data_IF_064141856575
#
_entry.id   IF_064141856575
#
_cell.length_a   1.000
_cell.length_b   1.000
_cell.length_c   1.000
_cell.angle_alpha   90.00
_cell.angle_beta   90.00
_cell.angle_gamma   90.00
#
_symmetry.space_group_name_H-M   'P 1'
#
loop_
_entity.id
_entity.type
_entity.pdbx_description
1 polymer ?
#
# COMPACT_ATOMS: atom_id res chain seq x y z
N UNK A 1 -18.11 -2.57 20.52
CA UNK A 1 -18.33 -3.73 20.01
C UNK A 1 -18.91 -4.42 20.23
N UNK A 2 -19.62 -5.13 18.91
CA UNK A 2 -20.80 -6.24 19.09
C UNK A 2 -21.01 -7.49 18.48
N UNK A 3 -21.24 -8.47 19.11
CA UNK A 3 -21.17 -9.95 18.27
C UNK A 3 -22.13 -9.97 16.90
N UNK A 4 -21.60 -10.18 16.00
CA UNK A 4 -22.21 -9.70 14.59
C UNK A 4 -23.53 -11.11 14.29
N UNK A 5 -23.38 -12.24 15.76
CA UNK A 5 -24.19 -13.13 15.32
C UNK A 5 -25.40 -12.80 16.31
N UNK A 6 -25.34 -11.72 17.25
CA UNK A 6 -26.07 -11.83 18.38
C UNK A 6 -26.47 -10.22 18.82
N UNK A 7 -25.61 -9.60 18.68
CA UNK A 7 -25.61 -7.87 18.82
C UNK A 7 -25.03 -7.74 19.85
N UNK A 8 -25.12 -8.32 21.13
CA UNK A 8 -24.09 -8.22 22.64
C UNK A 8 -23.09 -7.48 22.60
N UNK A 9 -22.61 -6.81 23.43
CA UNK A 9 -21.74 -6.12 23.83
C UNK A 9 -20.61 -6.81 24.66
N UNK A 10 -20.74 -8.00 25.21
CA UNK A 10 -20.47 -8.49 26.29
C UNK A 10 -19.28 -9.91 25.99
N UNK A 11 -18.03 -9.35 25.25
CA UNK A 11 -17.11 -10.69 25.32
C UNK A 11 -16.12 -11.22 26.32
N UNK A 12 -16.41 -12.17 27.15
CA UNK A 12 -16.28 -12.79 28.22
C UNK A 12 -15.42 -13.99 28.60
N UNK A 13 -15.14 -14.01 27.45
CA UNK A 13 -14.64 -15.94 27.34
C UNK A 13 -13.03 -15.55 26.54
N UNK A 14 -12.29 -16.20 26.54
CA UNK A 14 -10.87 -15.91 25.75
C UNK A 14 -10.38 -17.46 25.75
N UNK A 15 -9.87 -17.99 24.98
CA UNK A 15 -9.39 -19.30 24.58
C UNK A 15 -7.79 -19.52 23.99
N UNK A 16 -7.30 -19.64 24.68
CA UNK A 16 -5.79 -19.71 24.17
C UNK A 16 -5.44 -21.06 23.67
N UNK A 17 -4.77 -21.03 22.30
CA UNK A 17 -3.95 -21.85 21.64
C UNK A 17 -2.82 -22.23 21.37
N UNK A 18 -2.04 -23.33 21.76
CA UNK A 18 -0.81 -23.43 21.21
C UNK A 18 -0.83 -24.62 20.39
N UNK A 19 -0.09 -23.96 19.14
CA UNK A 19 -0.21 -25.45 18.05
C UNK A 19 1.47 -24.77 17.71
N UNK A 20 2.51 -26.14 17.33
CA UNK A 20 3.81 -25.53 17.06
C UNK A 20 4.79 -24.42 18.10
N UNK A 21 4.46 -24.17 19.08
CA UNK A 21 5.18 -23.09 19.97
C UNK A 21 4.40 -22.10 19.99
N UNK A 22 3.50 -21.79 18.57
CA UNK A 22 2.61 -20.56 18.04
C UNK A 22 1.56 -20.59 19.53
N UNK A 23 1.48 -19.55 19.94
CA UNK A 23 0.33 -19.23 20.92
C UNK A 23 -1.12 -18.31 20.27
N UNK A 24 -2.12 -18.14 20.12
CA UNK A 24 -3.35 -17.84 19.86
C UNK A 24 -4.14 -17.45 20.44
N UNK A 25 -4.77 -16.35 20.85
CA UNK A 25 -5.81 -15.97 21.84
C UNK A 25 -7.17 -15.54 21.04
N UNK A 26 -7.95 -16.00 21.11
CA UNK A 26 -9.34 -15.83 20.71
C UNK A 26 -10.22 -15.48 21.63
N UNK A 27 -11.02 -14.22 21.59
CA UNK A 27 -12.22 -13.53 22.37
C UNK A 27 -13.47 -14.39 21.71
N UNK A 28 -14.53 -14.82 22.64
CA UNK A 28 -15.48 -15.36 22.35
C UNK A 28 -16.87 -14.64 22.74
N UNK A 29 -17.81 -14.48 22.28
CA UNK A 29 -19.14 -14.52 22.67
C UNK A 29 -19.69 -14.78 24.01
N UNK A 30 -19.56 -14.60 24.55
CA UNK A 30 -20.45 -14.84 26.48
C UNK A 30 -22.15 -15.89 26.00
N UNK A 31 -22.93 -15.15 24.85
CA UNK A 31 -24.02 -15.78 24.41
C UNK A 31 -24.23 -16.78 23.49
N UNK A 32 -23.42 -16.78 22.48
CA UNK A 32 -23.35 -17.68 21.88
C UNK A 32 -22.15 -18.96 20.84
N UNK A 33 -20.85 -18.36 22.01
CA UNK A 33 -19.50 -18.96 21.69
C UNK A 33 -18.82 -18.62 20.48
N UNK A 34 -19.36 -17.80 19.66
CA UNK A 34 -18.58 -17.49 18.38
C UNK A 34 -17.61 -16.59 18.81
N UNK A 35 -16.39 -16.49 17.74
CA UNK A 35 -15.26 -15.39 17.54
C UNK A 35 -16.23 -14.08 17.89
N UNK A 36 -15.83 -13.50 18.63
CA UNK A 36 -15.72 -12.12 18.84
C UNK A 36 -14.88 -11.25 17.51
N UNK A 37 -15.73 -11.18 16.74
CA UNK A 37 -15.08 -10.75 15.23
C UNK A 37 -14.60 -8.99 15.75
N UNK A 38 -13.80 -8.94 16.31
CA UNK A 38 -12.64 -7.75 16.45
C UNK A 38 -11.25 -8.71 16.34
N UNK A 39 -10.46 -8.25 14.84
CA UNK A 39 -9.59 -8.59 14.65
C UNK A 39 -8.48 -8.73 16.16
N UNK A 40 -7.90 -9.33 16.66
CA UNK A 40 -6.67 -10.10 17.34
C UNK A 40 -5.81 -8.91 16.33
N UNK A 41 -5.67 -7.59 17.12
CA UNK A 41 -4.43 -6.77 16.26
C UNK A 41 -3.23 -7.55 15.51
N UNK A 42 -3.36 -7.59 14.22
CA UNK A 42 -2.39 -8.01 13.31
C UNK A 42 -2.41 -7.46 12.20
N UNK A 43 -2.23 -5.97 12.18
CA UNK A 43 -2.33 -5.11 10.47
C UNK A 43 -3.66 -4.77 10.25
N UNK A 44 -4.60 -4.11 10.65
CA UNK A 44 -6.04 -4.65 9.79
C UNK A 44 -6.23 -3.44 8.58
N UNK A 45 -5.43 -2.71 8.27
CA UNK A 45 -5.85 -1.78 6.98
C UNK A 45 -4.21 -2.27 5.80
N UNK A 46 -4.38 -3.56 5.60
CA UNK A 46 -3.57 -3.23 4.52
C UNK A 46 -4.84 -4.40 3.90
N UNK A 47 -5.77 -5.06 4.70
CA UNK A 47 -6.50 -6.20 3.61
C UNK A 47 -7.63 -5.85 3.35
N UNK A 48 -8.32 -4.32 3.55
CA UNK A 48 -9.61 -3.63 2.75
C UNK A 48 -8.77 -3.55 1.54
N UNK A 49 -8.19 -2.64 1.54
CA UNK A 49 -7.16 -2.06 0.16
C UNK A 49 -7.22 -3.09 -0.84
N UNK A 50 -7.13 -4.53 -0.70
CA UNK A 50 -7.07 -5.82 -1.66
C UNK A 50 -8.45 -5.24 -2.11
N UNK A 51 -9.61 -5.16 -1.53
CA UNK A 51 -10.99 -5.87 -2.07
C UNK A 51 -11.40 -4.67 -3.01
N UNK A 52 -10.57 -4.01 -3.55
CA UNK A 52 -11.50 -3.25 -4.63
C UNK A 52 -10.99 -3.39 -6.14
N UNK A 53 -10.37 -3.79 -6.27
CA UNK A 53 -9.69 -4.23 -7.87
C UNK A 53 -8.75 -5.09 -8.48
N UNK A 54 -8.87 -6.49 -7.93
CA UNK A 54 -8.66 -7.75 -8.98
C UNK A 54 -6.68 -7.80 -9.02
N UNK A 55 -6.69 -8.16 -7.86
CA UNK A 55 -5.37 -9.89 -7.86
C UNK A 55 -5.66 -11.09 -6.76
N UNK A 56 -5.68 -11.89 -7.33
CA UNK A 56 -5.30 -12.99 -6.63
C UNK A 56 -4.61 -12.95 -5.28
N UNK A 57 -4.92 -12.55 -4.33
CA UNK A 57 -4.01 -13.07 -3.34
C UNK A 57 -3.93 -14.46 -3.24
N UNK A 58 -2.52 -14.69 -3.76
CA UNK A 58 -1.90 -16.10 -3.67
C UNK A 58 -0.86 -15.98 -2.80
N UNK A 59 -0.94 -16.95 -1.74
CA UNK A 59 0.06 -17.51 -0.84
C UNK A 59 1.52 -17.42 -1.23
N UNK A 60 1.95 -17.51 -2.61
CA UNK A 60 3.15 -17.84 -3.41
C UNK A 60 3.76 -16.73 -4.56
N UNK A 61 3.09 -15.57 -4.33
CA UNK A 61 3.47 -14.32 -5.89
C UNK A 61 3.47 -13.23 -5.14
N UNK A 62 4.68 -13.02 -4.73
CA UNK A 62 4.31 -11.09 -4.31
C UNK A 62 4.84 -11.06 -5.86
N UNK A 63 3.85 -10.76 -6.15
CA UNK A 63 3.87 -9.75 -8.00
C UNK A 63 4.65 -8.73 -7.80
N UNK A 64 4.93 -7.64 -6.84
CA UNK A 64 5.60 -6.65 -6.84
C UNK A 64 7.25 -7.08 -7.24
N UNK A 65 7.75 -8.31 -6.25
CA UNK A 65 8.82 -8.99 -6.56
C UNK A 65 9.25 -9.82 -7.76
N UNK A 66 8.31 -9.90 -8.24
CA UNK A 66 8.66 -10.90 -10.05
C UNK A 66 8.19 -9.62 -10.65
N UNK A 67 7.73 -8.05 -10.65
CA UNK A 67 8.19 -6.96 -11.85
C UNK A 67 9.70 -6.38 -11.10
N UNK A 68 9.78 -6.26 -10.12
CA UNK A 68 11.24 -5.65 -9.48
C UNK A 68 12.44 -7.16 -10.30
N UNK A 69 11.96 -7.92 -10.02
CA UNK A 69 13.13 -9.07 -10.92
C UNK A 69 13.25 -9.39 -11.95
N UNK A 70 11.95 -8.98 -12.60
CA UNK A 70 12.08 -8.54 -13.83
C UNK A 70 12.79 -7.31 -14.80
N UNK A 71 12.76 -6.47 -13.89
CA UNK A 71 13.39 -4.73 -14.11
C UNK A 71 14.18 -4.57 -13.01
N UNK A 72 15.55 -4.81 -13.34
CA UNK A 72 16.62 -4.48 -12.22
C UNK A 72 17.13 -3.06 -12.10
N UNK A 73 16.20 -1.96 -12.68
CA UNK A 73 16.38 -0.78 -12.55
C UNK A 73 15.84 -0.26 -11.41
N UNK A 74 14.80 -0.64 -10.77
CA UNK A 74 14.31 -0.36 -9.48
C UNK A 74 13.76 -1.47 -8.13
N UNK A 75 14.20 -1.27 -6.67
CA UNK A 75 14.16 -2.26 -5.89
C UNK A 75 12.66 -2.44 -5.70
N UNK A 76 12.36 -3.30 -5.36
CA UNK A 76 11.10 -3.99 -4.98
C UNK A 76 10.54 -3.17 -4.06
N UNK A 77 11.37 -2.37 -2.89
CA UNK A 77 10.85 -1.24 -1.99
C UNK A 77 9.95 -0.13 -3.16
N UNK A 78 10.80 0.41 -4.12
CA UNK A 78 10.20 1.19 -5.40
C UNK A 78 8.67 0.95 -5.67
N UNK A 79 8.47 -0.30 -5.66
CA UNK A 79 6.71 -0.38 -6.17
C UNK A 79 6.08 -1.05 -5.18
N UNK A 80 6.61 -1.25 -4.25
CA UNK A 80 5.22 -1.21 -3.28
C UNK A 80 5.48 0.36 -2.76
N UNK A 81 6.48 1.52 -2.77
CA UNK A 81 6.03 2.50 -2.79
C UNK A 81 4.96 3.15 -3.97
N UNK A 82 5.16 3.12 -4.36
CA UNK A 82 4.17 3.24 -6.05
C UNK A 82 2.73 2.70 -5.34
N UNK A 83 2.33 1.64 -5.10
CA UNK A 83 1.47 1.74 -4.92
C UNK A 83 0.36 1.90 -3.65
N UNK A 84 1.73 2.57 -2.66
CA UNK A 84 1.00 2.84 -1.44
C UNK A 84 0.74 4.73 -1.86
N UNK A 85 1.44 4.94 -2.93
CA UNK A 85 1.30 6.60 -3.36
C UNK A 85 -0.26 6.98 -4.00
N UNK A 86 -0.54 5.83 -4.60
CA UNK A 86 -2.23 5.12 -4.98
C UNK A 86 -2.80 5.40 -4.54
N UNK A 87 -2.60 4.28 -3.16
CA UNK A 87 -3.61 4.56 -2.13
C UNK A 87 -3.77 5.76 -1.23
N UNK A 88 -2.19 6.54 -1.49
CA UNK A 88 -2.54 7.71 -0.66
C UNK A 88 -3.73 9.09 -1.17
N UNK A 89 -3.66 8.71 -2.97
CA UNK A 89 -3.94 9.49 -3.84
C UNK A 89 -5.10 9.64 -4.21
N UNK A 90 -5.87 7.76 -3.83
CA UNK A 90 -7.16 7.92 -3.56
C UNK A 90 -7.98 8.23 -2.45
N UNK A 91 -6.87 8.25 -1.52
CA UNK A 91 -7.93 8.43 0.21
C UNK A 91 -8.07 10.14 0.48
N UNK A 92 -6.69 10.55 -0.50
CA UNK A 92 -7.08 12.24 -0.30
C UNK A 92 -7.92 13.01 -0.93
N UNK A 93 -8.71 12.25 -2.10
CA UNK A 93 -10.06 12.36 -2.29
C UNK A 93 -11.37 11.73 -2.29
N UNK A 94 -11.79 12.00 -1.18
CA UNK A 94 -13.47 12.01 -0.72
C UNK A 94 -13.91 10.35 -0.54
N UNK A 95 -13.23 9.52 -1.23
CA UNK A 95 -13.88 8.01 -0.99
C UNK A 95 -14.01 7.56 -2.39
N UNK A 96 -13.73 8.46 -3.44
CA UNK A 96 -14.73 7.69 -4.65
C UNK A 96 -13.15 6.62 -5.45
N UNK A 97 -13.56 5.67 -5.54
CA UNK A 97 -12.46 5.07 -6.39
C UNK A 97 -12.53 5.50 -8.25
N UNK A 98 -12.24 6.53 -8.12
CA UNK A 98 -11.67 7.23 -8.89
C UNK A 98 -10.17 6.96 -9.72
N UNK A 99 -10.24 7.26 -11.16
CA UNK A 99 -8.97 7.19 -11.58
C UNK A 99 -8.36 8.52 -11.44
N UNK A 100 -6.78 8.18 -10.98
CA UNK A 100 -5.94 8.93 -10.43
C UNK A 100 -4.84 9.43 -11.40
N UNK A 101 -4.56 10.55 -11.91
CA UNK A 101 -3.67 11.16 -13.07
C UNK A 101 -2.57 11.07 -12.68
N UNK A 102 -1.48 11.16 -13.44
CA UNK A 102 0.12 11.27 -13.02
C UNK A 102 0.30 12.20 -12.08
N UNK A 103 -0.30 13.50 -12.35
CA UNK A 103 -0.02 14.51 -11.48
C UNK A 103 -0.33 14.43 -9.93
N UNK A 104 -1.65 13.61 -9.91
CA UNK A 104 -1.83 13.25 -8.63
C UNK A 104 -1.34 12.28 -7.78
N UNK A 105 -0.91 11.40 -8.49
CA UNK A 105 -0.01 10.43 -8.26
C UNK A 105 1.28 11.03 -7.43
N UNK A 106 2.17 12.03 -8.59
CA UNK A 106 3.28 12.84 -8.34
C UNK A 106 3.31 13.41 -7.05
N UNK A 107 2.26 14.05 -6.85
CA UNK A 107 1.72 15.00 -5.78
C UNK A 107 2.16 14.15 -4.14
N UNK A 108 1.06 12.84 -4.74
CA UNK A 108 0.91 11.72 -3.27
C UNK A 108 2.18 11.50 -2.97
N UNK A 109 2.76 10.96 -4.23
CA UNK A 109 4.18 10.24 -3.41
C UNK A 109 5.05 11.25 -3.08
N UNK A 110 4.97 12.47 -3.36
CA UNK A 110 5.79 13.79 -2.94
C UNK A 110 5.77 14.01 -1.01
N UNK A 111 4.36 13.97 -1.08
CA UNK A 111 3.84 13.90 0.36
C UNK A 111 4.32 12.43 1.41
N UNK A 112 3.79 11.37 0.64
CA UNK A 112 4.43 10.49 1.12
C UNK A 112 5.81 10.55 1.86
N UNK A 113 6.79 10.59 0.42
CA UNK A 113 8.09 10.58 0.65
C UNK A 113 8.44 11.61 2.02
N UNK A 114 7.89 12.60 1.85
CA UNK A 114 8.06 13.34 2.76
C UNK A 114 7.86 13.25 4.44
N UNK A 115 6.69 12.50 4.52
CA UNK A 115 5.98 12.05 5.70
C UNK A 115 6.73 11.02 6.56
N UNK A 116 7.13 10.29 5.32
CA UNK A 116 7.63 8.58 5.57
C UNK A 116 9.07 8.99 5.96
N UNK A 117 10.01 9.75 4.88
CA UNK A 117 11.81 10.28 5.60
C UNK A 117 12.29 11.22 5.82
N UNK A 118 11.24 12.18 5.65
CA UNK A 118 11.47 13.53 5.98
C UNK A 118 12.91 14.05 5.06
N UNK A 119 13.54 14.90 5.58
CA UNK A 119 14.86 14.80 4.76
C UNK A 119 15.92 14.05 4.51
N UNK A 120 15.65 12.74 4.55
CA UNK A 120 16.28 11.38 3.86
C UNK A 120 15.33 11.17 2.66
N UNK A 121 14.50 11.91 2.36
CA UNK A 121 13.13 11.19 1.38
C UNK A 121 14.33 11.01 -0.13
N UNK A 122 14.97 12.12 -0.33
CA UNK A 122 15.87 12.09 -1.65
C UNK A 122 16.23 10.74 -1.75
N UNK A 123 17.80 10.19 -0.38
CA UNK A 123 18.48 9.21 -0.07
C UNK A 123 17.77 8.12 -0.06
N UNK A 124 16.51 8.10 0.09
CA UNK A 124 15.61 6.75 0.01
C UNK A 124 15.41 6.40 -1.23
N UNK A 125 14.49 7.01 -1.81
CA UNK A 125 14.32 7.29 -3.36
C UNK A 125 15.27 6.62 -4.40
N UNK A 126 16.71 7.58 -4.42
CA UNK A 126 17.54 7.13 -5.03
C UNK A 126 18.32 5.83 -4.27
N UNK A 127 17.90 5.38 -3.22
CA UNK A 127 18.77 3.85 -3.13
C UNK A 127 17.78 2.99 -3.63
N UNK A 128 16.09 2.78 -3.99
CA UNK A 128 15.87 2.24 -4.55
C UNK A 128 15.95 2.12 -6.40
N UNK A 129 16.54 3.48 -6.64
CA UNK A 129 16.91 3.65 -8.20
C UNK A 129 16.15 4.65 -8.63
N UNK A 130 15.33 5.22 -7.84
CA UNK A 130 14.35 6.64 -8.12
C UNK A 130 14.60 7.73 -8.15
N UNK A 131 14.81 8.47 -8.92
CA UNK A 131 15.94 9.85 -9.16
C UNK A 131 15.10 10.67 -9.77
N UNK A 132 13.85 10.31 -10.38
CA UNK A 132 13.32 11.76 -10.95
C UNK A 132 11.70 11.19 -11.07
N UNK A 133 10.89 11.91 -11.66
CA UNK A 133 9.23 11.73 -11.90
C UNK A 133 8.93 10.79 -13.05
N UNK A 134 9.93 10.44 -13.64
CA UNK A 134 9.87 9.37 -14.85
C UNK A 134 10.33 8.30 -14.58
N UNK A 135 10.68 8.09 -13.39
CA UNK A 135 10.88 6.70 -12.83
C UNK A 135 9.55 6.25 -12.09
N UNK A 136 8.96 7.27 -11.66
CA UNK A 136 7.26 6.59 -11.20
C UNK A 136 6.93 6.45 -11.99
N UNK A 137 6.71 6.59 -13.68
CA UNK A 137 5.97 6.20 -14.41
C UNK A 137 6.55 5.01 -14.95
N UNK A 138 7.87 4.70 -15.17
CA UNK A 138 8.22 3.19 -16.00
C UNK A 138 7.75 1.97 -14.62
N UNK A 139 7.83 2.76 -13.25
CA UNK A 139 7.20 1.87 -12.08
C UNK A 139 5.66 1.16 -12.69
N UNK A 140 4.82 2.78 -12.60
CA UNK A 140 3.91 2.43 -13.30
C UNK A 140 3.36 1.97 -14.12
N UNK A 141 3.75 2.10 -15.40
CA UNK A 141 3.57 0.91 -16.36
C UNK A 141 4.10 -0.30 -16.63
N UNK A 142 5.01 -0.67 -15.94
CA UNK A 142 5.49 -1.92 -15.74
C UNK A 142 4.26 -2.76 -14.60
N UNK A 143 3.85 -2.35 -13.84
CA UNK A 143 2.81 -2.17 -13.05
C UNK A 143 1.49 -3.01 -13.36
N UNK A 144 1.09 -2.05 -14.79
CA UNK A 144 -0.03 -2.22 -15.96
C UNK A 144 -0.06 -2.95 -16.71
N UNK A 145 1.36 -3.35 -16.89
CA UNK A 145 2.07 -4.28 -17.95
C UNK A 145 1.63 -5.75 -17.32
N UNK A 146 1.67 -5.92 -15.89
CA UNK A 146 1.60 -7.32 -15.16
C UNK A 146 -0.22 -7.00 -14.77
N UNK A 147 -1.08 -5.89 -15.16
CA UNK A 147 -2.14 -6.02 -15.00
C UNK A 147 -2.87 -5.02 -13.38
N UNK A 148 -1.49 -5.03 -12.54
CA UNK A 148 -1.67 -4.19 -11.09
C UNK A 148 -2.37 -3.35 -10.89
N UNK A 149 -2.43 -2.21 -11.95
CA UNK A 149 -3.28 -1.21 -12.02
C UNK A 149 -3.90 -0.99 -13.60
N UNK A 150 -5.58 -0.28 -13.21
CA UNK A 150 -5.85 -0.03 -14.45
C UNK A 150 -4.92 0.65 -15.35
N UNK A 151 -5.45 1.30 -16.59
CA UNK A 151 -5.04 1.81 -17.12
C UNK A 151 -6.08 2.65 -18.63
N UNK A 152 -6.06 4.61 -18.90
CA UNK A 152 -6.89 4.42 -19.52
C UNK A 152 -6.02 4.67 -21.31
N UNK A 153 -6.98 4.83 -21.97
CA UNK A 153 -5.97 4.84 -23.20
C UNK A 153 -5.49 6.12 -23.67
N UNK A 154 -6.17 6.96 -23.02
CA UNK A 154 -5.00 8.15 -22.74
C UNK A 154 -3.92 8.12 -21.80
N UNK A 155 -3.73 7.42 -21.09
CA UNK A 155 -2.56 7.57 -20.01
C UNK A 155 -1.36 6.93 -20.58
N UNK A 156 -0.63 8.02 -20.42
CA UNK A 156 0.97 7.61 -21.40
C UNK A 156 2.36 8.12 -19.98
N UNK A 157 3.35 7.33 -20.60
CA UNK A 157 4.62 7.38 -19.46
C UNK A 157 5.05 8.38 -19.64
N UNK A 158 4.57 9.47 -20.51
CA UNK A 158 5.71 11.17 -20.62
C UNK A 158 4.38 11.74 -19.70
N UNK A 159 3.40 12.08 -19.33
CA UNK A 159 2.60 12.21 -18.51
C UNK A 159 3.23 12.72 -16.97
N UNK A 160 4.22 11.48 -16.86
CA UNK A 160 5.18 11.73 -15.65
C UNK A 160 6.52 12.40 -15.76
N UNK A 161 6.74 13.05 -16.84
CA UNK A 161 7.67 14.09 -17.57
C UNK A 161 7.77 15.43 -16.92
N UNK A 162 7.02 15.67 -16.80
CA UNK A 162 6.49 17.65 -16.00
C UNK A 162 6.13 17.57 -15.02
N UNK A 163 6.73 16.14 -14.40
CA UNK A 163 6.76 16.29 -12.78
C UNK A 163 7.41 17.63 -11.88
N UNK A 164 7.62 17.46 -10.74
CA UNK A 164 8.82 18.15 -10.28
C UNK A 164 9.68 17.79 -10.22
N UNK A 165 11.02 19.15 -9.63
CA UNK A 165 12.59 18.48 -9.67
C UNK A 165 13.03 17.92 -8.57
N UNK A 166 13.86 16.57 -7.64
CA UNK A 166 13.48 16.20 -6.72
C UNK A 166 14.56 16.79 -5.90
N UNK A 167 15.95 17.80 -5.80
CA UNK A 167 16.36 18.78 -5.54
C UNK A 167 15.35 19.61 -4.87
N UNK A 168 14.88 20.31 -5.22
CA UNK A 168 13.61 21.38 -4.74
C UNK A 168 12.40 20.54 -4.26
N UNK A 169 12.19 19.36 -4.00
CA UNK A 169 10.91 18.61 -3.66
C UNK A 169 11.37 18.03 -2.12
N UNK A 170 12.79 17.61 -2.00
CA UNK A 170 13.23 17.14 -0.83
C UNK A 170 14.95 17.53 -0.95
N UNK A 171 14.25 18.47 -0.17
CA UNK A 171 15.82 19.67 0.17
C UNK A 171 16.70 18.28 1.59
N UNK A 172 17.64 18.41 1.75
CA UNK A 172 18.71 17.59 2.48
C UNK A 172 19.04 18.68 3.58
N UNK A 173 18.48 18.11 4.77
CA UNK A 173 18.81 18.70 6.17
C UNK A 173 20.39 19.22 5.87
N UNK A 174 20.24 20.62 6.18
CA UNK A 174 21.52 21.70 5.99
C UNK A 174 22.23 21.39 7.44
N UNK A 175 23.54 20.91 7.39
CA UNK A 175 24.00 20.02 8.97
C UNK A 175 24.09 21.97 10.01
#
# INVERSE_FOLDING_TARGET
>A
MRCDKCEHKDATIFITQVVDGHTTKIALCATCGEPFTQAAASFPQFMEYLQGGRFPASPFVDLFAEVADHDARYTREAFWFVRDGVDHAIRSHSGDARHVTAHELLASLRILALERYGSGAREQLRSWGVTRCEDFGEIVFALIGKGAFGKRPEDRKEDFNNGYDFASAFPIATP
#
